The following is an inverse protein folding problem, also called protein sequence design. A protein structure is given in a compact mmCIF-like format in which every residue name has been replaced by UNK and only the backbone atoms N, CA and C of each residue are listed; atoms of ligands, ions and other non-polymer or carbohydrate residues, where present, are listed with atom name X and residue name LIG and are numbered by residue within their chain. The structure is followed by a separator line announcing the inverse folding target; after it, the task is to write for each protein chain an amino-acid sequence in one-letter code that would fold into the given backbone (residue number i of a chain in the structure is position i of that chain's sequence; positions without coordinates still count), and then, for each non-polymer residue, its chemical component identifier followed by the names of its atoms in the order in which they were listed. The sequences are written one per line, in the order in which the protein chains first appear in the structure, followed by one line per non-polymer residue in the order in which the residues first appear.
data_IF_654499773114
#
_entry.id   IF_654499773114
#
_cell.length_a   1.000
_cell.length_b   1.000
_cell.length_c   1.000
_cell.angle_alpha   90.00
_cell.angle_beta   90.00
_cell.angle_gamma   90.00
#
_symmetry.space_group_name_H-M   'P 1'
#
loop_
_entity.id
_entity.type
_entity.pdbx_description
1 polymer ?
#
# COMPACT_ATOMS: atom_id res chain seq x y z
N UNK A 1 26.72 -1.05 -18.06
CA UNK A 1 26.62 -2.39 -17.14
C UNK A 1 26.28 -2.07 -15.92
N UNK A 2 26.45 -1.15 -15.12
CA UNK A 2 26.04 -1.19 -13.70
C UNK A 2 24.44 -1.24 -12.82
N UNK A 3 23.71 -0.95 -13.90
CA UNK A 3 21.93 -0.58 -13.80
C UNK A 3 21.76 -2.50 -13.50
N UNK A 4 22.75 -3.47 -14.04
CA UNK A 4 21.68 -4.83 -14.10
C UNK A 4 22.31 -5.41 -12.90
N UNK A 5 23.19 -5.13 -12.20
CA UNK A 5 23.63 -5.48 -10.75
C UNK A 5 22.74 -5.00 -9.69
N UNK A 6 22.68 -3.94 -9.34
CA UNK A 6 21.42 -3.22 -8.90
C UNK A 6 19.81 -4.09 -8.68
N UNK A 7 19.66 -4.55 -9.89
CA UNK A 7 18.58 -5.10 -10.29
C UNK A 7 18.49 -6.12 -9.80
N UNK A 8 19.24 -7.05 -9.32
CA UNK A 8 19.74 -8.41 -8.67
C UNK A 8 19.62 -8.17 -6.83
N UNK A 9 20.55 -7.51 -6.76
CA UNK A 9 20.51 -6.91 -5.05
C UNK A 9 18.89 -6.62 -4.16
N UNK A 10 18.03 -6.09 -5.58
CA UNK A 10 16.85 -5.70 -4.91
C UNK A 10 15.91 -6.97 -4.35
N UNK A 11 15.22 -6.55 -2.86
CA UNK A 11 14.20 -7.11 -2.83
C UNK A 11 13.13 -7.19 -3.88
N UNK A 12 12.04 -8.67 -3.52
CA UNK A 12 11.01 -8.42 -4.79
C UNK A 12 9.93 -7.27 -4.81
N UNK A 13 9.82 -6.74 -3.63
CA UNK A 13 8.67 -6.41 -3.39
C UNK A 13 9.30 -4.52 -4.11
N UNK A 14 10.49 -4.29 -3.92
CA UNK A 14 11.10 -3.02 -4.69
C UNK A 14 11.36 -2.94 -5.92
N UNK A 15 11.24 -4.27 -6.42
CA UNK A 15 11.38 -4.43 -8.02
C UNK A 15 9.61 -4.17 -8.58
N UNK A 16 8.60 -4.92 -7.69
CA UNK A 16 7.55 -4.63 -8.24
C UNK A 16 6.57 -2.77 -8.09
N UNK A 17 7.59 -2.23 -7.18
CA UNK A 17 7.35 -0.95 -7.39
C UNK A 17 7.95 -0.31 -8.13
N UNK A 18 9.30 -0.67 -8.80
CA UNK A 18 10.25 0.04 -9.90
C UNK A 18 9.75 -0.22 -11.11
N UNK A 19 8.87 -1.33 -11.63
CA UNK A 19 7.83 -1.63 -12.30
C UNK A 19 6.69 -0.75 -12.33
N UNK A 20 6.04 -0.68 -11.01
CA UNK A 20 4.99 0.02 -10.84
C UNK A 20 4.88 1.46 -11.82
N UNK A 21 6.39 2.26 -10.75
CA UNK A 21 6.26 3.43 -11.50
C UNK A 21 6.99 3.75 -12.78
N UNK A 22 7.61 2.86 -13.85
CA UNK A 22 7.62 2.61 -14.55
C UNK A 22 6.20 2.41 -15.12
N UNK A 23 5.56 1.69 -15.24
CA UNK A 23 4.58 1.71 -15.70
C UNK A 23 3.55 2.82 -15.25
N UNK A 24 3.58 3.59 -14.88
CA UNK A 24 3.06 4.87 -14.81
C UNK A 24 3.95 5.97 -15.14
N UNK A 25 4.55 5.97 -15.95
CA UNK A 25 5.52 6.88 -16.87
C UNK A 25 7.12 7.89 -16.09
N UNK A 26 6.82 7.01 -14.83
CA UNK A 26 7.95 8.09 -13.92
C UNK A 26 9.07 7.12 -14.20
N UNK A 27 10.17 7.41 -15.23
CA UNK A 27 11.28 6.72 -15.86
C UNK A 27 12.15 7.18 -14.88
N UNK A 28 12.26 8.15 -14.40
CA UNK A 28 13.47 9.11 -13.72
C UNK A 28 13.10 9.40 -11.81
N UNK A 29 13.82 9.11 -11.21
CA UNK A 29 13.23 9.42 -9.17
C UNK A 29 14.19 8.75 -8.63
N UNK A 30 14.57 9.52 -7.54
CA UNK A 30 15.27 9.60 -6.77
C UNK A 30 15.83 7.99 -6.15
N UNK A 31 16.42 7.12 -5.60
CA UNK A 31 16.45 5.71 -5.42
C UNK A 31 15.96 5.65 -4.06
N UNK A 32 16.07 6.88 -3.36
CA UNK A 32 15.03 6.75 -1.84
C UNK A 32 13.53 6.81 -2.04
N UNK A 33 12.73 7.15 -3.38
CA UNK A 33 11.51 7.17 -3.41
C UNK A 33 10.77 5.89 -3.07
N UNK A 34 11.70 4.58 -3.40
CA UNK A 34 11.14 3.04 -3.42
C UNK A 34 11.43 2.96 -2.00
N UNK A 35 12.27 2.91 -1.50
CA UNK A 35 11.99 3.04 -0.25
C UNK A 35 11.03 3.60 0.97
N UNK A 36 11.13 4.85 0.48
CA UNK A 36 9.77 5.76 0.99
C UNK A 36 8.26 4.78 0.27
N UNK A 37 8.21 4.41 -0.74
CA UNK A 37 6.84 4.30 -0.86
C UNK A 37 6.94 2.38 -0.15
N UNK A 38 7.97 1.88 -0.17
CA UNK A 38 7.79 0.71 0.80
C UNK A 38 7.63 0.51 2.25
N UNK A 39 8.04 1.62 3.06
CA UNK A 39 7.70 2.12 4.09
C UNK A 39 5.81 1.96 4.02
N UNK A 40 5.74 3.35 3.47
CA UNK A 40 3.85 3.23 3.39
C UNK A 40 3.66 2.68 2.53
N UNK A 41 3.52 1.86 1.42
CA UNK A 41 2.85 0.47 1.62
C UNK A 41 2.66 -0.47 2.60
N UNK A 42 3.83 -0.65 3.50
CA UNK A 42 3.89 -1.51 4.90
C UNK A 42 3.02 -1.17 5.78
N UNK A 43 3.19 -0.04 5.98
CA UNK A 43 2.39 0.87 6.82
C UNK A 43 0.83 0.98 6.72
N UNK A 44 0.84 0.86 5.49
CA UNK A 44 -1.07 0.88 5.14
C UNK A 44 -1.67 -0.22 5.19
N UNK A 45 -0.94 -1.58 4.86
CA UNK A 45 -1.34 -3.02 5.19
C UNK A 45 -1.34 -3.36 6.08
N UNK A 46 -0.56 -2.98 7.48
CA UNK A 46 -0.78 -2.67 8.69
C UNK A 46 -1.60 -2.32 9.12
N UNK A 47 -1.86 -1.17 9.24
CA UNK A 47 -3.57 -0.15 9.52
C UNK A 47 -4.30 -1.10 8.76
N UNK A 48 -4.30 -1.07 8.07
CA UNK A 48 -5.72 -1.78 7.42
C UNK A 48 -6.07 -3.10 8.11
N UNK A 49 -5.23 -4.13 8.23
CA UNK A 49 -4.83 -5.10 9.03
C UNK A 49 -5.47 -5.44 10.27
N UNK A 50 -4.99 -4.02 10.94
CA UNK A 50 -5.10 -3.81 12.35
C UNK A 50 -6.86 -3.89 12.33
N UNK A 51 -6.81 -2.33 11.93
CA UNK A 51 -8.52 -1.99 12.07
C UNK A 51 -9.96 -3.57 11.51
N UNK A 52 -9.41 -4.19 10.73
CA UNK A 52 -10.09 -5.54 10.10
C UNK A 52 -9.90 -6.34 11.04
N UNK A 53 -8.97 -6.63 11.92
CA UNK A 53 -8.88 -6.96 12.96
C UNK A 53 -9.43 -6.64 14.23
N UNK A 54 -9.86 -5.60 14.55
CA UNK A 54 -10.77 -4.88 15.39
C UNK A 54 -12.21 -5.35 14.98
N UNK A 55 -12.16 -5.40 13.84
CA UNK A 55 -13.73 -5.79 13.24
C UNK A 55 -14.20 -7.08 13.39
N UNK A 56 -13.29 -7.99 12.96
CA UNK A 56 -13.40 -9.46 13.38
C UNK A 56 -13.80 -9.78 14.72
N UNK A 57 -12.87 -8.81 15.42
CA UNK A 57 -13.39 -9.48 17.06
C UNK A 57 -14.35 -8.96 17.99
N UNK A 58 -15.03 -7.70 16.60
CA UNK A 58 -16.38 -6.79 18.11
C UNK A 58 -17.07 -7.94 16.99
N UNK A 59 -16.93 -8.53 15.74
CA UNK A 59 -18.48 -9.07 15.25
C UNK A 59 -17.93 -10.72 16.10
N UNK A 60 -17.09 -11.34 16.77
CA UNK A 60 -17.09 -12.28 17.31
C UNK A 60 -16.08 -13.42 16.17
N UNK A 61 -16.16 -12.81 15.32
CA UNK A 61 -14.72 -14.03 14.37
C UNK A 61 -13.90 -14.05 15.02
N UNK A 62 -13.20 -15.43 14.53
CA UNK A 62 -12.16 -16.09 15.17
C UNK A 62 -10.68 -15.83 14.03
N UNK A 63 -11.75 -15.42 12.70
CA UNK A 63 -11.09 -15.51 11.54
C UNK A 63 -10.94 -13.59 10.72
N UNK A 64 -10.21 -13.08 10.80
CA UNK A 64 -10.66 -12.23 9.57
C UNK A 64 -10.82 -12.46 8.07
N UNK A 65 -12.23 -11.66 7.69
CA UNK A 65 -12.51 -12.13 6.62
C UNK A 65 -12.66 -11.08 5.65
N UNK A 66 -12.91 -11.28 4.65
CA UNK A 66 -13.22 -10.59 3.33
C UNK A 66 -13.84 -8.88 3.50
N UNK A 67 -14.83 -9.08 3.93
CA UNK A 67 -16.11 -7.88 4.53
C UNK A 67 -15.30 -7.30 5.50
N UNK A 68 -14.82 -7.78 6.59
CA UNK A 68 -13.54 -7.17 7.54
C UNK A 68 -12.56 -6.24 7.00
N UNK A 69 -11.92 -6.61 5.98
CA UNK A 69 -10.56 -5.35 5.35
C UNK A 69 -11.46 -4.98 4.05
N UNK A 70 -12.67 -5.47 3.59
CA UNK A 70 -13.35 -4.00 2.78
C UNK A 70 -14.15 -3.13 3.67
N UNK A 71 -14.60 -3.36 4.68
CA UNK A 71 -15.27 -2.03 6.11
C UNK A 71 -13.73 -1.59 6.38
N UNK A 72 -12.14 -2.06 7.06
CA UNK A 72 -10.85 -1.42 6.99
C UNK A 72 -10.82 -0.12 5.68
N UNK A 73 -10.95 -0.37 5.24
CA UNK A 73 -10.22 0.09 3.55
C UNK A 73 -11.23 1.13 3.09
N UNK A 74 -12.63 1.46 3.47
CA UNK A 74 -13.50 1.75 3.22
C UNK A 74 -13.65 3.39 4.22
N UNK A 75 -12.98 2.35 5.81
CA UNK A 75 -13.27 3.71 7.08
C UNK A 75 -11.89 4.57 6.45
N UNK A 76 -10.85 4.21 6.34
CA UNK A 76 -9.81 4.61 6.07
C UNK A 76 -9.55 5.83 4.64
N UNK A 77 -10.36 5.38 3.90
CA UNK A 77 -10.75 6.03 2.39
C UNK A 77 -11.19 7.68 2.86
N UNK A 78 -12.60 7.20 4.16
CA UNK A 78 -13.05 8.40 3.82
C UNK A 78 -12.85 9.32 5.15
N UNK A 79 -11.94 8.94 6.01
CA UNK A 79 -10.78 9.41 7.13
C UNK A 79 -9.47 9.93 6.62
N UNK A 80 -8.75 9.34 5.94
CA UNK A 80 -7.27 9.56 5.23
C UNK A 80 -7.23 10.70 3.71
N UNK A 81 -8.56 10.11 2.97
CA UNK A 81 -8.29 10.83 1.27
C UNK A 81 -9.57 11.52 1.25
N UNK A 82 -8.92 12.90 1.56
CA UNK A 82 -9.96 14.15 0.87
C UNK A 82 -9.91 14.03 -0.52
N UNK A 83 -11.17 13.47 -0.83
CA UNK A 83 -11.85 13.91 -2.00
C UNK A 83 -12.33 15.52 -2.27
N UNK A 84 -11.69 15.73 -3.62
CA UNK A 84 -12.24 17.24 -4.13
C UNK A 84 -13.85 17.27 -3.84
N UNK A 85 -14.34 18.38 -3.31
CA UNK A 85 -15.99 18.11 -3.45
C UNK A 85 -16.37 18.11 -4.50
N UNK A 86 -17.69 17.04 -4.82
CA UNK A 86 -18.47 16.95 -5.90
C UNK A 86 -18.49 18.35 -6.49
N UNK A 87 -18.60 18.61 -7.98
CA UNK A 87 -18.90 19.38 -8.62
C UNK A 87 -20.11 18.89 -9.19
N UNK A 88 -21.30 19.75 -8.65
CA UNK A 88 -22.26 20.18 -9.18
C UNK A 88 -22.65 21.22 -10.19
#
# INVERSE_FOLDING_TARGET
MADNDQDLAMPRDAKILKSLLKSMGVEDHEPCVINKFLELWYRYVVDVLTDAQDYSEHAGKSTIDCDDVKLAVQSKVNSSFSQPPPRE
#
